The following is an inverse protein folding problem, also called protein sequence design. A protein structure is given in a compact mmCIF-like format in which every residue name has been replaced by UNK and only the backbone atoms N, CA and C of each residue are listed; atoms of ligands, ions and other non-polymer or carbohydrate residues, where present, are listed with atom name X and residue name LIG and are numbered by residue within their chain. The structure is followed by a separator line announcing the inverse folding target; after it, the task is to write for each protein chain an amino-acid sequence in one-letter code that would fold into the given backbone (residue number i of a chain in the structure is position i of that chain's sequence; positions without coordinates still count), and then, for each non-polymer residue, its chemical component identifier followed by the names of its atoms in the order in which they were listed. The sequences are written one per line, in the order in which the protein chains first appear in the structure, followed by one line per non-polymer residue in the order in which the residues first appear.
data_IF_970202943915
#
_entry.id   IF_970202943915
#
_cell.length_a   1.000
_cell.length_b   1.000
_cell.length_c   1.000
_cell.angle_alpha   90.00
_cell.angle_beta   90.00
_cell.angle_gamma   90.00
#
_symmetry.space_group_name_H-M   'P 1'
#
loop_
_entity.id
_entity.type
_entity.pdbx_description
1 polymer ?
#
# COMPACT_ATOMS: atom_id res chain seq x y z
N UNK A 1 3.61 1.07 -0.74
CA UNK A 1 3.42 1.50 -1.76
C UNK A 1 4.34 0.62 -2.87
N UNK A 2 3.97 0.17 -4.43
CA UNK A 2 5.18 -0.44 -4.43
C UNK A 2 5.75 0.99 -5.76
N UNK A 3 6.93 1.59 -5.73
CA UNK A 3 7.57 2.23 -7.24
C UNK A 3 8.61 1.58 -7.84
N UNK A 4 8.10 0.16 -8.05
CA UNK A 4 9.09 -0.42 -9.34
C UNK A 4 8.85 0.38 -10.65
N UNK A 5 9.79 0.45 -11.47
CA UNK A 5 9.64 0.71 -12.66
C UNK A 5 8.25 -0.26 -13.30
N UNK A 6 8.21 -0.85 -13.51
CA UNK A 6 6.41 -0.89 -13.88
C UNK A 6 5.27 -0.66 -13.11
N UNK A 7 5.50 0.16 -11.80
CA UNK A 7 4.31 1.12 -11.46
C UNK A 7 5.10 2.58 -11.11
N UNK A 8 6.23 2.85 -11.98
CA UNK A 8 6.58 4.15 -12.33
C UNK A 8 5.57 5.56 -12.43
N UNK A 9 4.41 4.93 -13.53
CA UNK A 9 3.55 5.74 -14.58
C UNK A 9 2.16 6.03 -12.92
N UNK A 10 2.00 5.42 -11.72
CA UNK A 10 1.31 5.45 -10.73
C UNK A 10 2.02 5.70 -9.55
N UNK A 11 3.38 5.94 -9.24
CA UNK A 11 3.92 6.09 -8.03
C UNK A 11 3.70 7.66 -7.66
N UNK A 12 3.86 8.21 -8.56
CA UNK A 12 3.15 9.59 -8.62
C UNK A 12 1.86 10.17 -8.21
N UNK A 13 0.80 9.10 -8.62
CA UNK A 13 -0.77 9.51 -8.80
C UNK A 13 -0.45 8.84 -6.95
N UNK A 14 -0.41 7.87 -6.82
CA UNK A 14 0.13 7.07 -5.04
C UNK A 14 0.13 7.76 -3.85
N UNK A 15 1.45 8.94 -4.42
CA UNK A 15 1.96 9.53 -4.08
C UNK A 15 1.59 10.64 -3.39
N UNK A 16 0.98 11.22 -4.41
CA UNK A 16 -0.30 12.66 -3.88
C UNK A 16 -1.14 12.16 -3.33
N UNK A 17 -1.87 11.25 -3.22
CA UNK A 17 -3.05 10.29 -2.59
C UNK A 17 -2.53 10.52 -1.31
N UNK A 18 -1.58 9.77 -1.01
CA UNK A 18 -1.41 9.28 0.34
C UNK A 18 -1.01 10.63 1.38
N UNK A 19 -0.19 11.78 0.47
CA UNK A 19 -0.51 13.12 0.72
C UNK A 19 -1.77 13.78 1.57
N UNK A 20 -2.69 13.29 0.71
CA UNK A 20 -3.68 13.89 0.79
C UNK A 20 -4.63 13.72 1.80
N UNK A 21 -4.94 11.94 2.03
CA UNK A 21 -4.83 11.78 3.32
C UNK A 21 -4.40 11.81 4.21
N UNK A 22 -2.87 12.10 4.61
CA UNK A 22 -2.23 12.74 5.54
C UNK A 22 -2.85 13.98 5.85
N UNK A 23 -2.74 14.92 4.98
CA UNK A 23 -3.96 16.20 5.37
C UNK A 23 -5.04 16.34 5.20
N UNK A 24 -5.97 15.65 4.78
CA UNK A 24 -7.41 15.34 5.13
C UNK A 24 -7.72 15.68 6.60
N UNK A 25 -8.38 16.81 6.96
CA UNK A 25 -8.91 17.38 8.39
C UNK A 25 -10.16 16.66 8.43
N UNK A 26 -10.38 16.10 9.49
CA UNK A 26 -11.89 15.82 10.24
C UNK A 26 -12.01 14.14 9.16
N UNK A 27 -11.18 13.82 8.93
CA UNK A 27 -11.90 12.27 8.49
C UNK A 27 -11.40 11.22 9.59
N UNK A 28 -11.53 11.53 10.54
CA UNK A 28 -11.24 10.43 11.97
C UNK A 28 -10.38 9.65 12.20
N UNK A 29 -9.03 9.56 10.70
CA UNK A 29 -7.71 9.08 11.08
C UNK A 29 -6.87 9.62 12.27
N UNK A 30 -6.87 8.92 13.34
CA UNK A 30 -5.58 8.40 14.40
C UNK A 30 -4.17 9.02 13.53
N UNK A 31 -4.00 8.32 12.78
CA UNK A 31 -2.82 8.19 12.85
C UNK A 31 -2.32 7.63 10.96
N UNK A 32 -1.94 8.23 10.38
CA UNK A 32 -1.25 7.41 8.77
C UNK A 32 0.13 7.58 8.82
N UNK A 33 0.70 6.22 8.24
CA UNK A 33 2.17 5.40 7.50
C UNK A 33 2.13 5.04 6.62
N UNK A 34 3.05 5.94 5.92
CA UNK A 34 3.45 5.97 4.60
C UNK A 34 4.86 5.46 4.33
N UNK A 35 4.43 4.14 3.53
CA UNK A 35 6.20 3.31 3.02
C UNK A 35 6.15 3.06 1.53
N UNK A 36 7.40 3.30 1.11
CA UNK A 36 7.79 2.56 -0.26
C UNK A 36 8.72 1.72 -0.61
N UNK A 37 8.33 0.83 -1.19
CA UNK A 37 9.17 -0.45 -1.75
C UNK A 37 9.42 -0.80 -3.29
N UNK A 38 10.47 -0.93 -3.19
CA UNK A 38 11.39 -1.32 -4.64
C UNK A 38 11.82 -2.64 -4.11
N UNK A 39 13.15 -2.57 -4.14
CA UNK A 39 14.42 -3.86 -3.58
C UNK A 39 14.23 -3.54 -2.26
N UNK A 40 14.10 -2.63 -1.67
CA UNK A 40 14.44 -2.17 -0.25
C UNK A 40 12.94 -1.45 0.29
N UNK A 41 12.58 -1.37 1.39
CA UNK A 41 11.15 -0.81 2.34
C UNK A 41 11.89 0.35 3.00
N UNK A 42 11.13 1.51 2.48
CA UNK A 42 11.55 2.80 2.82
C UNK A 42 10.00 2.95 3.87
N UNK A 43 10.18 3.99 4.67
CA UNK A 43 9.68 4.80 5.57
C UNK A 43 9.54 6.37 5.29
N UNK A 44 8.66 6.96 4.58
CA UNK A 44 8.40 8.14 4.01
C UNK A 44 7.40 8.68 4.30
N UNK A 45 6.95 8.65 5.54
CA UNK A 45 5.95 9.27 6.57
C UNK A 45 6.45 10.79 7.11
N UNK A 46 7.63 10.56 7.22
CA UNK A 46 8.08 11.79 7.57
C UNK A 46 8.11 13.35 6.36
N UNK A 47 8.29 12.69 5.14
CA UNK A 47 8.13 13.66 3.65
C UNK A 47 6.87 13.77 3.78
N UNK A 48 5.78 12.65 3.86
CA UNK A 48 4.32 12.95 4.10
C UNK A 48 3.89 13.89 4.63
N UNK A 49 4.84 14.30 5.91
CA UNK A 49 3.81 15.30 6.41
C UNK A 49 4.46 16.80 6.31
N UNK A 50 5.13 17.04 5.02
CA UNK A 50 5.27 18.70 4.67
C UNK A 50 4.14 19.14 3.88
N UNK A 51 3.93 20.57 4.04
CA UNK A 51 2.76 20.78 3.36
C UNK A 51 2.70 21.01 1.94
N UNK A 52 4.02 21.11 1.06
CA UNK A 52 3.75 21.24 -0.11
C UNK A 52 4.20 19.98 -0.81
N UNK A 53 3.41 19.66 -1.61
CA UNK A 53 3.38 18.13 -1.77
C UNK A 53 4.20 18.06 -2.93
N UNK A 54 4.97 18.93 -3.97
CA UNK A 54 5.91 18.83 -4.25
C UNK A 54 6.93 18.00 -3.92
N UNK A 55 6.98 19.57 -2.66
CA UNK A 55 8.61 19.03 -2.03
C UNK A 55 8.18 17.54 -1.54
N UNK A 56 7.50 17.23 -0.66
CA UNK A 56 6.95 15.86 -0.45
C UNK A 56 7.47 14.96 -1.53
N UNK A 57 6.83 14.90 -2.40
CA UNK A 57 7.14 14.07 -3.49
C UNK A 57 8.58 13.94 -3.89
N UNK A 58 9.54 15.08 -4.12
CA UNK A 58 10.23 15.22 -4.11
C UNK A 58 11.51 14.22 -3.37
N UNK A 59 11.55 14.69 -2.14
CA UNK A 59 12.12 14.48 -0.68
C UNK A 59 11.78 12.84 -0.78
N UNK A 60 10.46 12.23 -0.77
CA UNK A 60 9.97 10.97 -0.94
C UNK A 60 10.63 10.00 -2.05
N UNK A 61 10.44 10.50 -3.27
CA UNK A 61 11.62 9.93 -4.41
C UNK A 61 12.79 9.80 -4.18
N UNK A 62 13.29 10.48 -3.67
CA UNK A 62 15.02 11.40 -3.55
C UNK A 62 15.25 10.02 -2.57
N UNK A 63 14.84 9.43 -1.23
CA UNK A 63 15.12 8.56 -0.45
C UNK A 63 14.77 6.97 -0.85
N UNK A 64 13.85 6.81 -1.71
CA UNK A 64 13.24 5.66 -2.61
C UNK A 64 14.23 5.46 -3.86
N UNK A 65 15.36 5.34 -3.66
CA UNK A 65 16.43 5.22 -4.69
C UNK A 65 16.30 3.93 -5.72
N UNK A 66 15.79 3.28 -5.61
CA UNK A 66 15.55 1.92 -6.32
C UNK A 66 14.37 2.18 -7.42
N UNK A 67 14.39 2.51 -7.48
CA UNK A 67 13.43 2.83 -9.67
C UNK A 67 13.03 1.82 -10.19
N UNK A 68 15.11 1.62 -10.56
CA UNK A 68 15.49 0.44 -11.34
C UNK A 68 15.55 -1.34 -11.20
N UNK A 69 15.66 -1.53 -10.03
CA UNK A 69 16.20 -2.82 -9.67
C UNK A 69 14.74 -4.05 -9.12
N UNK A 70 13.94 -3.45 -9.51
CA UNK A 70 12.54 -4.78 -9.82
C UNK A 70 12.17 -5.07 -8.30
N UNK A 71 10.95 -5.51 -8.05
CA UNK A 71 10.20 -5.62 -6.74
C UNK A 71 10.73 -6.76 -6.15
N UNK A 72 10.73 -6.85 -5.58
CA UNK A 72 10.96 -7.54 -3.89
C UNK A 72 9.98 -7.68 -2.79
N UNK A 73 8.73 -7.99 -3.29
CA UNK A 73 7.75 -7.70 -2.44
C UNK A 73 7.61 -8.61 -1.03
N UNK A 74 7.94 -9.64 -1.34
CA UNK A 74 7.82 -10.43 -0.12
C UNK A 74 9.51 -9.99 1.17
N UNK A 75 9.98 -9.55 0.47
CA UNK A 75 11.36 -9.43 1.14
C UNK A 75 10.97 -7.98 1.78
N UNK A 76 10.53 -7.03 1.39
CA UNK A 76 9.84 -5.52 1.92
C UNK A 76 8.66 -5.94 2.75
N UNK A 77 7.72 -7.18 2.66
CA UNK A 77 7.05 -7.05 3.71
C UNK A 77 7.52 -7.69 5.20
N UNK A 78 8.46 -9.19 4.58
CA UNK A 78 9.18 -9.46 5.93
C UNK A 78 9.59 -8.29 6.62
N UNK A 79 10.25 -7.44 6.21
CA UNK A 79 11.09 -6.29 6.27
C UNK A 79 9.81 -5.46 7.39
N UNK A 80 8.37 -4.94 6.57
CA UNK A 80 7.43 -4.11 7.59
C UNK A 80 7.10 -4.99 8.95
N UNK A 81 6.80 -6.40 8.65
CA UNK A 81 6.36 -7.36 9.37
C UNK A 81 7.09 -7.37 10.92
N UNK A 82 8.80 -7.38 10.41
CA UNK A 82 9.60 -7.60 11.51
C UNK A 82 9.52 -6.55 12.14
N UNK A 83 9.78 -5.16 11.39
CA UNK A 83 10.47 -4.13 12.14
C UNK A 83 9.52 -3.08 12.73
N UNK A 84 8.53 -2.98 11.92
CA UNK A 84 7.62 -2.16 11.86
C UNK A 84 5.98 -2.24 12.41
N UNK A 85 5.74 -3.11 12.03
CA UNK A 85 4.02 -3.93 12.13
C UNK A 85 3.73 -3.66 13.31
N UNK A 86 4.69 -3.84 14.84
CA UNK A 86 4.24 -3.60 16.25
C UNK A 86 4.32 -2.02 16.44
N UNK A 87 4.70 -1.23 15.59
CA UNK A 87 4.90 0.29 15.98
C UNK A 87 4.17 1.19 15.18
N UNK A 88 3.18 0.53 13.81
CA UNK A 88 2.24 1.27 13.52
C UNK A 88 1.12 1.10 13.40
N UNK A 89 0.68 -0.21 13.26
CA UNK A 89 0.02 -1.17 13.69
C UNK A 89 -0.52 -1.27 14.64
N UNK A 90 -1.64 -0.28 14.96
CA UNK A 90 -2.52 -0.44 16.48
C UNK A 90 -3.70 -0.96 16.28
N UNK A 91 -4.72 -1.77 16.98
CA UNK A 91 -5.63 -1.12 17.08
C UNK A 91 -6.64 -0.81 15.87
N UNK A 92 -7.31 -1.82 15.12
CA UNK A 92 -8.03 -1.45 13.93
C UNK A 92 -7.23 -0.77 12.90
N UNK A 93 -6.09 -1.21 12.65
CA UNK A 93 -5.15 -0.12 11.65
C UNK A 93 -5.92 -1.02 10.24
N UNK A 94 -5.98 -0.03 9.27
CA UNK A 94 -6.38 -0.73 7.91
C UNK A 94 -4.73 -0.71 7.07
N UNK A 95 -4.41 -1.81 6.12
CA UNK A 95 -3.39 -1.44 5.42
C UNK A 95 -3.56 -1.28 4.16
N UNK A 96 -3.36 -0.79 3.39
CA UNK A 96 -3.51 0.05 1.99
C UNK A 96 -2.14 -0.35 1.18
N UNK A 97 -2.14 -1.61 0.51
CA UNK A 97 -1.05 -2.09 0.17
C UNK A 97 -1.47 -2.11 -1.67
N UNK A 98 -0.36 -1.08 -2.20
CA UNK A 98 -0.59 -0.24 -3.21
C UNK A 98 0.65 -1.14 -4.57
N UNK A 99 0.54 -2.49 -5.32
CA UNK A 99 1.37 -2.78 -6.50
C UNK A 99 0.75 -3.61 -7.20
N UNK A 100 1.31 -3.72 -7.99
CA UNK A 100 0.96 -4.81 -9.29
C UNK A 100 1.10 -6.32 -8.87
N UNK A 101 1.89 -6.64 -7.97
CA UNK A 101 1.60 -8.26 -7.63
C UNK A 101 2.47 -8.96 -8.36
N UNK A 102 4.01 -8.18 -9.24
CA UNK A 102 5.17 -8.95 -9.41
C UNK A 102 5.83 -8.82 -9.27
N UNK A 103 6.27 -9.82 -8.31
CA UNK A 103 7.49 -9.94 -7.18
C UNK A 103 8.80 -11.30 -8.08
N UNK A 104 9.99 -10.74 -7.86
CA UNK A 104 10.51 -11.70 -8.39
C UNK A 104 11.71 -12.46 -7.14
N UNK A 105 10.99 -12.34 -5.77
CA UNK A 105 11.12 -13.09 -4.83
C UNK A 105 10.50 -15.00 -5.33
N UNK A 106 10.63 -15.36 -4.21
CA UNK A 106 9.64 -16.97 -4.28
C UNK A 106 8.69 -16.36 -3.72
N UNK A 107 7.43 -16.87 -4.41
CA UNK A 107 5.98 -16.71 -4.64
C UNK A 107 5.39 -17.22 -2.79
N UNK A 108 5.68 -18.33 -2.58
CA UNK A 108 5.32 -19.30 -1.45
C UNK A 108 5.94 -18.02 0.01
N UNK A 109 7.24 -17.79 0.02
CA UNK A 109 7.14 -16.20 1.08
C UNK A 109 6.76 -15.29 0.82
N UNK A 110 6.28 -14.99 -0.29
CA UNK A 110 5.47 -13.30 -0.65
C UNK A 110 4.06 -14.02 0.16
N UNK A 111 3.58 -14.69 -0.23
CA UNK A 111 2.10 -15.26 0.18
C UNK A 111 2.01 -15.39 1.76
N UNK A 112 3.01 -16.05 2.33
CA UNK A 112 3.23 -16.21 3.68
C UNK A 112 3.56 -14.82 4.69
N UNK A 113 3.93 -13.67 4.42
CA UNK A 113 4.45 -12.95 4.50
C UNK A 113 3.14 -11.54 4.36
N UNK A 114 2.60 -11.71 3.32
CA UNK A 114 1.20 -11.27 3.03
C UNK A 114 0.04 -11.49 3.73
N UNK A 115 0.21 -13.07 4.41
CA UNK A 115 -0.67 -13.89 5.54
C UNK A 115 -0.61 -13.13 6.96
N UNK A 116 0.54 -12.62 7.47
CA UNK A 116 1.35 -11.86 8.06
C UNK A 116 0.93 -10.83 8.24
N UNK A 117 0.88 -9.88 7.77
CA UNK A 117 0.53 -8.96 7.55
C UNK A 117 -1.06 -8.80 7.96
N UNK A 118 -2.13 -9.26 6.69
CA UNK A 118 -3.37 -9.43 7.21
C UNK A 118 -3.80 -9.55 8.72
N UNK A 119 -3.03 -11.12 9.51
CA UNK A 119 -3.20 -11.76 10.46
C UNK A 119 -2.88 -10.10 11.68
N UNK A 120 -2.27 -9.37 11.08
CA UNK A 120 -1.20 -7.90 12.28
C UNK A 120 -2.32 -6.53 11.94
N UNK A 121 -3.09 -6.36 10.75
CA UNK A 121 -3.91 -5.45 10.64
C UNK A 121 -5.62 -5.81 11.15
N UNK A 122 -6.77 -4.44 11.00
CA UNK A 122 -7.91 -5.29 11.30
C UNK A 122 -8.43 -5.56 9.77
N UNK A 123 -7.96 -4.91 8.51
CA UNK A 123 -8.04 -5.21 7.17
C UNK A 123 -6.83 -4.84 6.60
N UNK A 124 -6.42 -5.85 5.34
CA UNK A 124 -5.78 -5.71 4.67
C UNK A 124 -6.31 -5.73 3.08
N UNK A 125 -6.49 -4.02 2.32
CA UNK A 125 -6.58 -4.00 1.11
C UNK A 125 -5.77 -3.54 -0.13
N UNK A 126 -5.63 -4.61 -1.13
CA UNK A 126 -4.82 -4.33 -2.20
C UNK A 126 -5.14 -3.79 -2.96
N UNK A 127 -4.85 -2.59 -3.51
CA UNK A 127 -4.90 -1.84 -5.23
C UNK A 127 -3.95 -2.55 -5.58
N UNK A 128 -4.12 -2.80 -7.13
CA UNK A 128 -3.75 -3.36 -8.23
C UNK A 128 -4.22 -2.10 -9.10
N UNK A 129 -3.20 -1.21 -9.54
CA UNK A 129 -3.37 -0.62 -11.11
C UNK A 129 -3.36 -1.02 -12.39
N UNK A 130 -2.96 -2.35 -12.51
CA UNK A 130 -3.04 -2.83 -13.64
C UNK A 130 -4.17 -3.48 -14.03
N UNK A 131 -5.03 -3.87 -13.26
CA UNK A 131 -6.55 -4.12 -13.16
C UNK A 131 -7.69 -3.42 -13.63
N UNK A 132 -7.05 -2.73 -14.63
CA UNK A 132 -8.10 -1.68 -15.61
C UNK A 132 -8.74 -2.43 -17.10
N UNK A 133 -7.71 -3.44 -17.32
CA UNK A 133 -8.48 -4.21 -18.39
C UNK A 133 -9.51 -5.27 -18.19
N UNK A 134 -10.69 -5.53 -19.09
CA UNK A 134 -11.40 -6.46 -18.97
C UNK A 134 -10.30 -7.97 -19.05
N UNK A 135 -10.64 -9.24 -18.76
CA UNK A 135 -10.16 -10.06 -18.75
C UNK A 135 -9.00 -10.20 -18.22
N UNK A 136 -8.76 -9.44 -17.21
CA UNK A 136 -7.08 -9.69 -16.29
C UNK A 136 -7.33 -10.90 -15.29
N UNK A 137 -6.71 -11.93 -15.72
CA UNK A 137 -6.65 -13.22 -15.22
C UNK A 137 -5.77 -13.00 -13.98
N UNK A 138 -5.24 -13.73 -12.53
CA UNK A 138 -4.34 -13.44 -12.26
C UNK A 138 -3.49 -14.63 -12.25
N UNK A 139 -2.84 -14.48 -13.54
CA UNK A 139 -1.73 -15.43 -14.30
C UNK A 139 -0.10 -15.96 -13.50
N UNK A 140 -0.14 -14.33 -12.76
CA UNK A 140 1.66 -14.38 -12.16
C UNK A 140 1.28 -14.78 -10.91
N UNK A 141 2.77 -15.82 -10.44
CA UNK A 141 2.28 -16.24 -8.84
C UNK A 141 2.32 -15.53 -7.53
N UNK A 142 3.04 -14.21 -7.97
CA UNK A 142 3.08 -13.32 -6.85
C UNK A 142 1.14 -12.85 -6.76
N UNK A 143 0.57 -12.57 -7.07
CA UNK A 143 -0.78 -12.26 -7.41
C UNK A 143 -1.42 -13.78 -6.67
N UNK A 144 -1.29 -14.91 -7.32
CA UNK A 144 -2.04 -16.24 -7.10
C UNK A 144 -1.70 -16.22 -5.44
N UNK A 145 -0.17 -15.95 -4.78
CA UNK A 145 -0.17 -16.25 -3.70
C UNK A 145 -0.43 -14.92 -2.58
N UNK A 146 -0.89 -13.93 -3.16
CA UNK A 146 -0.86 -12.53 -2.23
C UNK A 146 -2.75 -13.07 -1.97
N UNK A 147 -3.46 -13.17 -2.90
CA UNK A 147 -4.91 -13.15 -3.44
C UNK A 147 -5.53 -13.72 -2.08
N UNK A 148 -5.37 -14.49 -1.41
CA UNK A 148 -5.62 -15.64 -0.39
C UNK A 148 -6.22 -14.53 1.16
N UNK A 149 -5.11 -13.72 1.15
CA UNK A 149 -4.62 -13.30 2.55
C UNK A 149 -4.81 -11.89 2.39
N UNK A 150 -5.96 -11.31 1.47
CA UNK A 150 -6.55 -10.03 1.57
C UNK A 150 -7.74 -9.88 1.71
N UNK A 151 -8.13 -8.86 2.51
CA UNK A 151 -9.88 -8.67 2.58
C UNK A 151 -10.33 -8.00 1.38
N UNK A 152 -9.75 -7.36 0.54
CA UNK A 152 -10.51 -6.81 -0.67
C UNK A 152 -9.35 -6.61 -1.54
N UNK A 153 -9.60 -6.94 -2.72
CA UNK A 153 -8.64 -6.95 -4.18
C UNK A 153 -9.35 -5.85 -5.15
N UNK A 154 -9.18 -4.94 -5.42
CA UNK A 154 -9.44 -3.66 -6.11
C UNK A 154 -8.42 -2.73 -7.11
N UNK A 155 -8.83 -2.66 -8.70
CA UNK A 155 -8.52 -1.50 -8.95
C UNK A 155 -7.89 -0.29 -8.65
N UNK A 156 -6.59 0.39 -8.70
CA UNK A 156 -6.06 1.65 -8.38
C UNK A 156 -5.59 2.45 -9.45
N UNK A 157 -6.33 2.38 -10.54
CA UNK A 157 -5.63 3.03 -11.63
C UNK A 157 -6.03 4.71 -12.10
N UNK A 158 -6.97 4.83 -10.84
CA UNK A 158 -7.44 6.56 -11.29
C UNK A 158 -7.26 7.28 -9.63
N UNK A 159 -6.89 8.69 -9.86
CA UNK A 159 -7.37 9.37 -8.04
C UNK A 159 -8.71 9.05 -7.98
N UNK A 160 -9.36 9.31 -8.53
CA UNK A 160 -11.04 9.17 -8.75
C UNK A 160 -11.62 8.13 -7.95
N UNK A 161 -11.07 6.73 -8.40
CA UNK A 161 -11.31 5.91 -7.63
C UNK A 161 -10.71 5.53 -6.25
N UNK A 162 -9.78 6.40 -5.79
CA UNK A 162 -8.88 6.65 -4.27
C UNK A 162 -9.76 6.71 -3.29
N UNK A 163 -10.64 8.23 -3.50
CA UNK A 163 -11.03 8.29 -2.20
C UNK A 163 -12.55 8.26 -2.04
N UNK A 164 -13.00 7.16 -2.97
CA UNK A 164 -14.06 6.32 -2.46
C UNK A 164 -13.93 4.80 -1.51
N UNK A 165 -12.39 4.46 -1.69
CA UNK A 165 -11.58 3.45 -1.05
C UNK A 165 -11.64 3.97 0.02
N UNK A 166 -11.00 5.05 0.80
CA UNK A 166 -10.40 5.44 1.65
C UNK A 166 -12.03 6.17 2.41
N UNK A 167 -12.80 6.62 2.15
CA UNK A 167 -14.49 6.52 2.66
C UNK A 167 -14.79 5.28 2.99
N UNK A 168 -15.36 4.07 2.45
CA UNK A 168 -15.24 2.78 2.76
C UNK A 168 -14.57 2.31 3.70
N UNK A 169 -13.34 2.43 3.55
CA UNK A 169 -12.82 2.19 4.71
C UNK A 169 -13.04 2.71 6.34
N UNK A 170 -13.44 3.82 6.38
CA UNK A 170 -13.76 4.52 7.12
C UNK A 170 -15.40 4.22 7.84
N UNK A 171 -16.74 4.37 6.70
CA UNK A 171 -17.78 3.51 6.55
C UNK A 171 -18.12 2.38 7.65
N UNK A 172 -17.46 1.21 7.12
CA UNK A 172 -17.15 0.31 8.44
C UNK A 172 -16.83 0.22 9.64
N UNK A 173 -15.84 1.81 9.75
CA UNK A 173 -15.40 1.48 11.53
C UNK A 173 -16.30 2.14 11.78
N UNK A 174 -17.73 2.88 10.98
CA UNK A 174 -18.67 3.72 12.06
C UNK A 174 -19.44 2.44 12.24
N UNK A 175 -19.92 1.83 11.09
CA UNK A 175 -20.89 0.85 11.56
C UNK A 175 -20.57 -0.83 12.76
N UNK A 176 -19.24 -0.52 12.67
CA UNK A 176 -18.60 -1.52 13.81
C UNK A 176 -18.66 -1.04 14.90
N UNK A 177 -18.62 0.06 15.27
CA UNK A 177 -18.71 1.16 16.86
C UNK A 177 -19.95 1.21 17.25
N UNK A 178 -21.33 0.87 16.36
CA UNK A 178 -22.22 0.98 17.04
C UNK A 178 -23.08 -0.64 17.81
N UNK A 179 -22.47 -1.20 17.82
CA UNK A 179 -22.84 -2.49 18.00
C UNK A 179 -22.20 -2.66 19.47
#
# INVERSE_FOLDING_TARGET
CDISGSMSQYSRMVLHFLHAVMHQRGSGWARVHGFTFGTRLTNITRHLRARDVDAALAQAGAEAQDWSGGTRIGSCLRGFNRDWSRRVLGQGAVVLLITDGLDRDDAGALGLETERLGLSCRRLIWLNPLLRWEGFAPRALGIRAMLPHVDSFRAGHSIASMPRWASMAIRLEVLSASF
#
